data_IF_086096875619
#
_entry.id   IF_086096875619
#
_cell.length_a   1.000
_cell.length_b   1.000
_cell.length_c   1.000
_cell.angle_alpha   90.00
_cell.angle_beta   90.00
_cell.angle_gamma   90.00
#
_symmetry.space_group_name_H-M   'P 1'
#
loop_
_entity.id
_entity.type
_entity.pdbx_description
1 polymer ?
#
# COMPACT_ATOMS: atom_id res chain seq x y z
N UNK A 1 -8.93 -8.83 -3.18
CA UNK A 1 -7.73 -8.82 -1.64
C UNK A 1 -6.68 -9.05 -2.25
N UNK A 2 -5.56 -7.73 -2.17
CA UNK A 2 -4.03 -7.98 -2.44
C UNK A 2 -4.11 -7.53 -0.81
N UNK A 3 -3.05 -8.51 -0.64
CA UNK A 3 -2.00 -8.15 0.93
C UNK A 3 -1.10 -8.35 1.25
N UNK A 4 -0.05 -7.35 1.19
CA UNK A 4 1.39 -7.52 0.85
C UNK A 4 2.03 -6.61 1.78
N UNK A 5 2.32 -7.25 2.76
CA UNK A 5 3.06 -6.50 4.09
C UNK A 5 4.13 -7.69 3.88
N UNK A 6 5.35 -6.79 5.04
CA UNK A 6 6.59 -7.10 4.91
C UNK A 6 7.00 -7.21 3.42
N UNK A 7 6.80 -6.60 2.68
CA UNK A 7 7.11 -6.04 1.22
C UNK A 7 7.64 -4.71 1.11
N UNK A 8 8.59 -4.84 -0.12
CA UNK A 8 9.44 -3.96 -0.80
C UNK A 8 8.24 -3.48 -1.96
N UNK A 9 8.26 -2.42 -2.98
CA UNK A 9 7.75 -2.49 -4.28
C UNK A 9 8.09 -3.92 -5.26
N UNK A 10 7.14 -4.14 -5.62
CA UNK A 10 7.46 -5.08 -6.29
C UNK A 10 8.58 -6.12 -7.23
N UNK A 11 8.44 -7.32 -7.03
CA UNK A 11 9.22 -7.70 -8.32
C UNK A 11 9.06 -7.56 -9.97
N UNK A 12 9.77 -7.65 -10.58
CA UNK A 12 9.39 -7.36 -12.17
C UNK A 12 8.56 -8.72 -12.50
N UNK A 13 8.69 -9.95 -11.98
CA UNK A 13 8.03 -11.19 -12.04
C UNK A 13 6.86 -10.74 -11.89
N UNK A 14 6.49 -10.54 -10.22
CA UNK A 14 5.57 -9.96 -9.97
C UNK A 14 4.33 -9.13 -10.47
N UNK A 15 4.62 -7.99 -11.56
CA UNK A 15 4.19 -7.05 -12.14
C UNK A 15 4.05 -7.75 -13.58
N UNK A 16 5.07 -8.63 -13.85
CA UNK A 16 4.13 -9.55 -15.23
C UNK A 16 3.14 -10.16 -14.86
N UNK A 17 3.57 -10.81 -13.72
CA UNK A 17 1.96 -11.77 -13.67
C UNK A 17 0.57 -10.96 -13.32
N UNK A 18 0.93 -9.70 -12.73
CA UNK A 18 -0.45 -8.95 -12.41
C UNK A 18 -0.75 -8.14 -14.04
N UNK A 19 -0.08 -8.14 -14.36
CA UNK A 19 0.04 -7.40 -16.11
C UNK A 19 -0.87 -8.41 -16.97
N UNK A 20 -0.13 -9.33 -16.84
CA UNK A 20 -0.96 -10.66 -17.75
C UNK A 20 -2.10 -10.84 -16.80
N UNK A 21 -2.51 -11.19 -15.95
CA UNK A 21 -3.33 -11.83 -15.63
C UNK A 21 -4.88 -11.57 -15.25
N UNK A 22 -4.16 -9.80 -15.14
CA UNK A 22 -5.38 -8.59 -14.54
C UNK A 22 -6.20 -8.55 -13.16
N UNK A 23 -5.82 -9.34 -11.93
CA UNK A 23 -7.09 -9.47 -11.65
C UNK A 23 -7.79 -8.04 -11.14
N UNK A 24 -8.74 -8.54 -10.48
CA UNK A 24 -9.50 -6.43 -10.37
C UNK A 24 -9.45 -7.24 -9.02
N UNK A 25 -8.74 -5.82 -7.74
CA UNK A 25 -9.23 -5.83 -6.44
C UNK A 25 -9.85 -4.59 -5.89
N UNK A 26 -10.86 -5.42 -4.90
CA UNK A 26 -11.58 -4.57 -4.49
C UNK A 26 -11.25 -3.62 -2.93
N UNK A 27 -9.95 -4.35 -2.83
CA UNK A 27 -9.36 -3.95 -1.70
C UNK A 27 -7.74 -4.30 -1.70
N UNK A 28 -6.78 -3.68 -1.48
CA UNK A 28 -5.10 -3.45 -1.33
C UNK A 28 -4.90 -3.10 0.29
N UNK A 29 -4.17 -3.90 1.00
CA UNK A 29 -3.39 -3.28 1.92
C UNK A 29 -1.94 -3.67 1.92
N UNK A 30 -1.14 -2.93 1.88
CA UNK A 30 0.68 -2.54 1.33
C UNK A 30 1.50 -2.10 2.69
N UNK A 31 2.29 -2.92 2.90
CA UNK A 31 3.23 -2.80 3.82
C UNK A 31 4.05 -0.99 3.99
N UNK A 32 3.33 -0.67 4.91
CA UNK A 32 4.09 0.90 5.16
C UNK A 32 4.91 1.32 6.18
N UNK A 33 6.34 0.28 6.94
CA UNK A 33 7.02 0.12 7.47
C UNK A 33 8.01 1.06 7.75
N UNK A 34 8.25 1.34 6.39
CA UNK A 34 9.09 2.89 6.56
C UNK A 34 8.17 4.42 6.74
N UNK A 35 6.91 4.31 6.64
CA UNK A 35 5.92 5.48 6.86
C UNK A 35 6.65 6.49 5.59
N UNK A 36 7.32 7.55 6.56
CA UNK A 36 8.41 8.51 5.55
C UNK A 36 9.61 8.78 4.71
N UNK A 37 9.97 7.31 4.70
CA UNK A 37 11.37 6.90 4.67
C UNK A 37 11.22 5.40 3.91
N UNK A 38 11.55 5.32 2.52
CA UNK A 38 11.22 3.98 1.58
C UNK A 38 12.84 2.96 1.99
N UNK A 39 12.91 1.83 2.20
CA UNK A 39 13.84 1.36 2.53
C UNK A 39 13.86 0.48 1.15
N UNK A 40 14.64 0.78 0.51
CA UNK A 40 14.27 -0.48 -0.95
C UNK A 40 15.52 -1.38 -0.95
N UNK A 41 14.55 -2.38 -1.43
CA UNK A 41 14.94 -4.01 -0.84
C UNK A 41 14.17 -4.64 0.31
N UNK A 42 14.09 -4.05 1.13
CA UNK A 42 12.83 -4.41 2.40
C UNK A 42 11.98 -4.17 2.23
N UNK A 43 11.39 -2.30 2.64
CA UNK A 43 10.14 -2.07 3.12
C UNK A 43 9.64 -0.92 2.44
N UNK A 44 8.33 -0.93 2.21
CA UNK A 44 7.83 0.29 1.69
C UNK A 44 7.83 1.76 2.75
N UNK A 45 7.53 2.92 2.16
CA UNK A 45 6.75 3.58 2.76
C UNK A 45 5.88 4.31 1.65
N UNK A 46 5.15 5.05 2.29
CA UNK A 46 4.14 5.91 1.56
C UNK A 46 4.76 6.32 0.20
N UNK A 47 5.86 6.72 -0.36
CA UNK A 47 6.29 6.76 -1.67
C UNK A 47 5.95 5.64 -2.35
N UNK A 48 6.71 4.03 -1.99
CA UNK A 48 6.28 3.43 -3.00
C UNK A 48 5.18 2.76 -2.89
N UNK A 49 4.07 2.95 -1.90
CA UNK A 49 2.87 3.19 -1.73
C UNK A 49 2.22 3.60 -3.10
N UNK A 50 2.69 4.57 -2.91
CA UNK A 50 1.58 5.33 -4.13
C UNK A 50 2.49 5.32 -5.46
N UNK A 51 3.19 4.38 -5.80
CA UNK A 51 4.24 3.96 -6.94
C UNK A 51 3.02 2.74 -6.95
N UNK A 52 2.98 1.87 -6.32
CA UNK A 52 2.08 0.79 -6.23
C UNK A 52 0.62 0.65 -6.40
N UNK A 53 0.14 1.75 -5.84
CA UNK A 53 -1.49 1.97 -6.48
C UNK A 53 -1.43 2.39 -7.55
N UNK A 54 -0.60 3.35 -7.86
CA UNK A 54 -0.80 4.26 -10.17
C UNK A 54 0.05 3.01 -10.19
N UNK A 55 0.71 2.22 -9.87
CA UNK A 55 1.03 0.96 -11.20
C UNK A 55 -0.64 -0.07 -11.45
N UNK A 56 -0.84 -0.20 -10.14
CA UNK A 56 -2.14 -1.21 -10.09
C UNK A 56 -3.16 -0.64 -10.92
N UNK A 57 -3.40 0.85 -10.62
CA UNK A 57 -4.86 1.46 -11.18
C UNK A 57 -4.36 1.45 -12.87
N UNK A 58 -3.09 1.45 -13.33
CA UNK A 58 -2.72 2.10 -14.56
C UNK A 58 -2.73 0.66 -15.48
N UNK A 59 -2.41 -0.79 -14.91
CA UNK A 59 -2.76 -1.80 -15.44
C UNK A 59 -3.52 -2.62 -15.47
N UNK A 60 -4.62 -1.56 -14.74
CA UNK A 60 -5.93 -2.18 -14.62
C UNK A 60 -7.11 -3.64 -13.45
N UNK A 61 -6.07 -3.63 -12.66
CA UNK A 61 -5.78 -4.46 -11.55
C UNK A 61 -6.79 -3.60 -10.40
N UNK A 62 -6.81 -2.24 -10.44
CA UNK A 62 -7.60 -1.53 -9.06
C UNK A 62 -8.54 -0.08 -9.91
N UNK A 63 -9.20 0.32 -9.33
CA UNK A 63 -9.77 1.57 -9.86
C UNK A 63 -10.23 2.64 -8.79
N UNK A 64 -11.21 3.61 -8.54
CA UNK A 64 -11.46 4.44 -7.90
C UNK A 64 -12.21 4.07 -7.07
N UNK A 65 -12.69 2.95 -6.74
CA UNK A 65 -13.89 2.31 -5.85
C UNK A 65 -12.72 1.03 -5.03
N UNK A 66 -11.66 0.51 -5.45
CA UNK A 66 -10.58 0.04 -4.49
C UNK A 66 -9.95 0.78 -4.04
N UNK A 67 -10.13 0.28 -2.46
CA UNK A 67 -10.14 0.47 -1.06
C UNK A 67 -8.68 0.58 -1.00
N UNK A 68 -7.76 1.20 -0.71
CA UNK A 68 -6.26 1.07 -0.53
C UNK A 68 -5.68 1.82 0.85
N UNK A 69 -5.08 0.37 1.38
CA UNK A 69 -5.18 0.54 3.31
C UNK A 69 -3.70 0.44 3.30
N UNK A 70 -2.71 1.34 4.35
CA UNK A 70 -1.57 1.37 4.60
C UNK A 70 -1.07 0.60 5.79
N UNK A 71 -0.20 -0.71 6.20
CA UNK A 71 -0.07 -1.04 7.68
C UNK A 71 1.24 -1.38 7.79
N UNK A 72 1.59 -2.53 8.63
CA UNK A 72 2.88 -2.79 9.22
C UNK A 72 3.93 -2.00 9.48
N UNK A 73 3.29 -1.08 10.14
CA UNK A 73 4.20 -0.11 10.53
C UNK A 73 5.56 -0.29 11.91
N UNK A 74 6.74 0.86 11.64
CA UNK A 74 7.84 0.59 12.68
C UNK A 74 7.44 1.90 13.15
N UNK A 75 8.16 2.10 14.68
CA UNK A 75 8.88 2.92 15.14
C UNK A 75 9.81 3.35 14.70
N UNK A 76 10.66 3.32 13.38
CA UNK A 76 11.50 3.69 12.86
C UNK A 76 11.27 4.75 11.84
N UNK A 77 9.65 4.74 11.59
CA UNK A 77 9.08 5.68 10.44
C UNK A 77 8.86 7.11 11.17
N UNK A 78 9.13 7.40 12.16
CA UNK A 78 9.41 8.67 12.87
C UNK A 78 7.76 9.44 12.94
N UNK A 79 6.54 8.47 12.70
CA UNK A 79 5.54 9.34 12.98
C UNK A 79 5.05 8.73 13.80
N UNK A 80 3.90 9.14 15.12
CA UNK A 80 2.66 8.54 15.45
C UNK A 80 1.60 8.57 14.57
N UNK A 81 0.20 7.50 14.89
CA UNK A 81 -0.84 7.07 13.72
C UNK A 81 -1.69 8.81 13.81
N UNK A 82 -2.19 9.47 14.48
CA UNK A 82 -2.07 10.99 14.24
C UNK A 82 -1.39 12.10 13.27
N UNK A 83 -0.51 11.85 13.14
CA UNK A 83 0.51 12.64 12.40
C UNK A 83 0.84 11.70 10.92
N UNK A 84 0.36 10.45 11.02
CA UNK A 84 0.77 9.08 9.80
C UNK A 84 -1.01 9.78 8.63
N UNK A 85 -1.82 9.41 9.51
CA UNK A 85 -3.00 9.65 8.85
C UNK A 85 -3.26 11.28 7.74
N UNK A 86 -3.34 12.25 8.30
CA UNK A 86 -3.15 13.15 7.29
C UNK A 86 -2.87 13.12 6.06
N UNK A 87 -1.55 12.67 5.81
CA UNK A 87 -0.44 12.29 5.19
C UNK A 87 -0.82 10.96 4.25
N UNK A 88 -0.95 10.40 4.96
CA UNK A 88 -1.81 8.76 4.15
C UNK A 88 -2.91 9.42 3.35
N UNK A 89 -3.76 10.27 4.14
CA UNK A 89 -5.23 10.34 3.32
C UNK A 89 -5.00 11.60 1.92
N UNK A 90 -4.07 12.19 2.05
CA UNK A 90 -3.76 13.13 0.87
C UNK A 90 -3.57 12.39 -0.30
N UNK A 91 -3.05 11.14 -0.24
CA UNK A 91 -2.61 10.11 -1.11
C UNK A 91 -3.73 9.15 -1.78
N UNK A 92 -4.61 9.16 -0.78
CA UNK A 92 -5.81 8.35 -0.75
C UNK A 92 -5.82 7.20 -0.20
N UNK A 93 -5.33 6.69 1.08
CA UNK A 93 -4.99 5.43 1.69
C UNK A 93 -5.66 5.93 3.38
N UNK A 94 -6.49 4.83 3.61
CA UNK A 94 -6.40 4.10 5.04
C UNK A 94 -5.24 4.18 5.98
N UNK A 95 -5.16 4.70 7.22
CA UNK A 95 -4.01 4.13 8.00
C UNK A 95 -4.79 2.93 8.76
N UNK A 96 -4.27 2.07 8.86
CA UNK A 96 -4.67 1.15 9.64
C UNK A 96 -4.44 1.13 11.33
N UNK A 97 -5.27 0.31 11.99
CA UNK A 97 -5.28 0.18 13.51
C UNK A 97 -5.41 -0.94 13.96
N UNK A 98 -5.28 -1.24 15.27
CA UNK A 98 -6.24 -2.31 15.90
C UNK A 98 -7.35 -2.44 15.82
N UNK A 99 -7.97 -3.76 15.47
CA UNK A 99 -9.33 -3.30 15.39
C UNK A 99 -10.27 -2.62 14.11
N UNK A 100 -9.12 -2.03 13.04
CA UNK A 100 -9.76 -1.71 12.02
C UNK A 100 -10.88 -2.81 11.12
N UNK A 101 -11.84 -2.49 10.96
CA UNK A 101 -13.40 -3.62 10.32
C UNK A 101 -13.58 -2.74 9.27
N UNK A 102 -13.36 -3.04 7.49
CA UNK A 102 -13.47 -3.47 6.50
C UNK A 102 -14.31 -4.03 5.42
N UNK A 103 -15.14 -3.80 5.17
CA UNK A 103 -16.54 -4.32 3.78
C UNK A 103 -15.74 -4.10 2.59
N UNK A 104 -15.58 -4.60 1.84
CA UNK A 104 -15.46 -4.76 0.29
C UNK A 104 -15.58 -5.88 -0.62
#
# INVERSE_FOLDING_TARGET
LLYAHDTDYFTDATWEYLEKNKPYFDFVSLDCTGMLIDYPGSHMGLKGNEEVKERLIKIGCADENTIFVINHFSHNGKLIHDELVPVAQEKGFIVAYDGLEIEF
#
